data_IF_002017176584
#
_entry.id   IF_002017176584
#
_cell.length_a   1.000
_cell.length_b   1.000
_cell.length_c   1.000
_cell.angle_alpha   90.00
_cell.angle_beta   90.00
_cell.angle_gamma   90.00
#
_symmetry.space_group_name_H-M   'P 1'
#
loop_
_entity.id
_entity.type
_entity.pdbx_description
1 polymer ?
#
# COMPACT_ATOMS: atom_id res chain seq x y z
N UNK A 1 -57.76 -25.48 6.62
CA UNK A 1 -57.12 -23.78 7.40
C UNK A 1 -57.57 -22.94 7.26
N UNK A 2 -57.39 -21.67 8.34
CA UNK A 2 -57.90 -20.85 8.53
C UNK A 2 -57.28 -19.68 7.88
N UNK A 3 -57.51 -18.82 7.23
CA UNK A 3 -56.94 -17.25 6.06
C UNK A 3 -56.41 -16.68 7.31
N UNK A 4 -57.27 -16.29 8.09
CA UNK A 4 -56.42 -15.24 9.33
C UNK A 4 -55.78 -15.65 9.73
N UNK A 5 -55.32 -16.93 10.14
CA UNK A 5 -54.12 -17.54 11.03
C UNK A 5 -52.99 -17.72 10.05
N UNK A 6 -53.19 -17.34 8.83
CA UNK A 6 -52.18 -17.49 7.49
C UNK A 6 -51.56 -15.90 7.37
N UNK A 7 -52.87 -14.88 7.68
CA UNK A 7 -52.17 -13.60 7.21
C UNK A 7 -51.41 -13.34 8.59
N UNK A 8 -51.85 -13.29 9.67
CA UNK A 8 -51.00 -13.25 11.24
C UNK A 8 -49.67 -13.75 11.09
N UNK A 9 -49.72 -15.17 10.86
CA UNK A 9 -48.40 -15.52 10.79
C UNK A 9 -47.44 -15.00 9.76
N UNK A 10 -47.95 -14.53 8.59
CA UNK A 10 -47.42 -14.25 7.38
C UNK A 10 -46.65 -12.46 8.13
N UNK A 11 -47.67 -11.33 8.81
CA UNK A 11 -47.28 -10.46 9.56
C UNK A 11 -46.16 -11.11 10.48
N UNK A 12 -46.43 -12.14 11.53
CA UNK A 12 -45.44 -12.22 12.49
C UNK A 12 -44.18 -12.35 12.00
N UNK A 13 -44.27 -13.14 10.60
CA UNK A 13 -42.59 -13.14 10.21
C UNK A 13 -42.28 -12.11 8.91
N UNK A 14 -42.86 -11.10 8.45
CA UNK A 14 -42.21 -10.19 7.97
C UNK A 14 -42.09 -8.70 9.05
N UNK A 15 -42.47 -8.63 10.33
CA UNK A 15 -42.00 -7.97 11.30
C UNK A 15 -40.78 -8.71 12.07
N UNK A 16 -40.76 -10.13 12.38
CA UNK A 16 -39.30 -10.45 12.84
C UNK A 16 -38.28 -10.49 11.54
N UNK A 17 -39.09 -10.43 10.34
CA UNK A 17 -37.68 -10.40 9.50
C UNK A 17 -37.16 -8.53 9.62
N UNK A 18 -38.08 -7.52 9.49
CA UNK A 18 -37.53 -6.45 9.08
C UNK A 18 -37.05 -6.42 11.01
N UNK A 19 -37.32 -6.55 12.24
CA UNK A 19 -37.06 -6.46 13.07
C UNK A 19 -35.03 -7.11 13.37
N UNK A 20 -34.90 -8.53 12.75
CA UNK A 20 -33.22 -8.90 12.38
C UNK A 20 -32.93 -8.28 11.26
N UNK A 21 -33.72 -7.44 10.27
CA UNK A 21 -32.41 -6.60 9.45
C UNK A 21 -32.49 -5.24 9.66
N UNK A 22 -33.22 -4.71 10.79
CA UNK A 22 -32.77 -3.52 11.57
C UNK A 22 -31.45 -3.97 12.49
N UNK A 23 -31.78 -5.07 13.27
CA UNK A 23 -30.48 -5.69 14.63
C UNK A 23 -29.12 -6.33 13.77
N UNK A 24 -29.35 -6.27 12.55
CA UNK A 24 -28.15 -7.20 11.63
C UNK A 24 -27.75 -6.07 10.71
N UNK A 25 -28.37 -4.53 10.40
CA UNK A 25 -27.64 -3.57 9.30
C UNK A 25 -26.95 -2.77 10.76
N UNK A 26 -27.61 -2.67 11.82
CA UNK A 26 -27.37 -1.45 12.98
C UNK A 26 -25.79 -1.89 13.53
N UNK A 27 -25.19 -2.65 13.43
CA UNK A 27 -23.99 -3.03 13.93
C UNK A 27 -22.74 -2.79 12.96
N UNK A 28 -22.67 -1.54 12.64
CA UNK A 28 -21.21 -0.66 11.96
C UNK A 28 -20.15 -0.81 12.73
N UNK A 29 -19.35 -1.55 12.20
CA UNK A 29 -18.28 -1.41 13.04
C UNK A 29 -17.76 -0.29 13.62
N UNK A 30 -17.05 0.20 14.86
CA UNK A 30 -17.05 1.29 15.24
C UNK A 30 -16.05 2.27 14.57
N UNK A 31 -15.60 1.83 13.71
CA UNK A 31 -14.54 2.52 12.46
C UNK A 31 -15.02 2.62 11.43
N UNK A 32 -16.01 2.20 11.01
CA UNK A 32 -16.30 2.14 9.89
C UNK A 32 -16.77 3.33 8.87
N UNK A 33 -16.51 4.43 9.46
CA UNK A 33 -16.52 5.82 8.50
C UNK A 33 -14.74 6.03 8.06
N UNK A 34 -14.26 5.91 8.96
CA UNK A 34 -12.62 5.50 9.35
C UNK A 34 -12.29 4.52 7.93
N UNK A 35 -12.51 3.52 8.21
CA UNK A 35 -12.48 2.44 7.55
C UNK A 35 -12.39 2.82 5.50
N UNK A 36 -14.04 3.05 5.62
CA UNK A 36 -14.51 3.71 4.56
C UNK A 36 -13.57 4.54 3.81
N UNK A 37 -13.33 5.71 4.73
CA UNK A 37 -11.85 6.62 4.37
C UNK A 37 -11.33 6.10 3.82
N UNK A 38 -11.02 5.17 4.51
CA UNK A 38 -9.15 4.71 4.29
C UNK A 38 -9.73 3.91 2.44
N UNK A 39 -10.28 2.97 2.22
CA UNK A 39 -10.79 2.52 1.20
C UNK A 39 -10.92 3.60 -0.22
N UNK A 40 -11.81 4.95 0.06
CA UNK A 40 -11.66 6.15 -0.51
C UNK A 40 -10.51 6.33 -1.21
N UNK A 41 -9.51 6.97 -0.37
CA UNK A 41 -8.40 7.08 -0.24
C UNK A 41 -7.18 6.56 -1.39
N UNK A 42 -7.77 5.22 -1.17
CA UNK A 42 -7.17 4.26 -2.02
C UNK A 42 -7.65 4.10 -3.46
N UNK A 43 -8.66 3.68 -3.35
CA UNK A 43 -9.94 4.12 -5.05
C UNK A 43 -8.81 5.88 -5.24
N UNK A 44 -8.61 7.00 -5.02
CA UNK A 44 -8.30 8.17 -5.21
C UNK A 44 -6.77 8.04 -5.88
N UNK A 45 -5.82 7.46 -4.94
CA UNK A 45 -4.49 7.22 -5.07
C UNK A 45 -4.46 6.09 -6.84
N UNK A 46 -5.08 4.75 -6.11
CA UNK A 46 -4.89 4.19 -7.29
C UNK A 46 -5.39 4.98 -8.59
N UNK A 47 -6.96 5.51 -8.81
CA UNK A 47 -6.88 6.45 -9.64
C UNK A 47 -5.75 7.13 -10.34
N UNK A 48 -5.06 8.39 -9.55
CA UNK A 48 -3.78 8.90 -9.67
C UNK A 48 -3.00 8.22 -10.47
N UNK A 49 -2.64 6.91 -10.24
CA UNK A 49 -1.44 5.95 -10.65
C UNK A 49 -2.12 5.48 -12.33
N UNK A 50 -3.27 5.25 -12.01
CA UNK A 50 -3.74 4.11 -13.17
C UNK A 50 -3.58 5.10 -14.79
N UNK A 51 -3.66 6.98 -13.92
CA UNK A 51 -4.05 7.71 -15.01
C UNK A 51 -2.63 8.21 -15.90
N UNK A 52 -1.28 7.43 -14.95
CA UNK A 52 -0.03 7.48 -15.80
C UNK A 52 0.27 6.65 -16.49
N UNK A 53 -0.59 5.53 -16.76
CA UNK A 53 -0.43 4.52 -17.26
C UNK A 53 -0.90 4.07 -18.42
N UNK A 54 -0.45 4.14 -19.90
CA UNK A 54 -0.84 4.30 -21.51
C UNK A 54 -1.14 3.10 -21.47
N UNK A 55 -0.61 2.09 -20.95
CA UNK A 55 -1.32 0.61 -21.28
C UNK A 55 -1.60 -0.34 -19.80
N UNK A 56 -2.11 -1.40 -20.01
CA UNK A 56 -2.41 -2.13 -19.01
C UNK A 56 -1.73 -3.66 -19.15
N UNK A 57 -1.75 -4.19 -18.53
CA UNK A 57 -0.73 -6.01 -18.63
C UNK A 57 -2.74 -6.19 -18.85
N UNK A 58 -3.05 -7.44 -20.12
CA UNK A 58 -3.55 -8.05 -19.81
C UNK A 58 -4.21 -8.69 -18.58
N UNK A 59 -3.27 -9.16 -17.70
CA UNK A 59 -3.10 -9.51 -16.26
C UNK A 59 -4.19 -8.89 -15.08
N UNK A 60 -3.90 -7.18 -15.64
CA UNK A 60 -4.37 -6.45 -14.79
C UNK A 60 -6.34 -6.09 -15.02
N UNK A 61 -7.01 -7.26 -14.84
CA UNK A 61 -8.26 -7.44 -15.05
C UNK A 61 -9.30 -6.83 -14.24
N UNK A 62 -8.73 -5.88 -13.22
CA UNK A 62 -9.59 -4.79 -12.55
C UNK A 62 -9.51 -3.19 -13.25
N UNK A 63 -8.43 -2.95 -13.98
CA UNK A 63 -8.29 -1.57 -14.76
C UNK A 63 -7.11 -1.03 -13.69
N UNK A 64 -6.93 -1.45 -12.90
CA UNK A 64 -5.90 -0.54 -11.36
C UNK A 64 -5.19 0.36 -11.96
N UNK A 65 -3.88 -0.35 -12.96
CA UNK A 65 -2.55 0.17 -13.33
C UNK A 65 -1.72 -0.29 -12.33
N UNK A 66 -1.61 -1.09 -11.05
CA UNK A 66 -0.83 -1.42 -10.20
C UNK A 66 -0.26 -2.45 -10.68
N UNK A 67 -0.69 -3.47 -11.58
CA UNK A 67 0.32 -4.26 -11.75
C UNK A 67 1.37 -4.11 -12.69
N UNK A 68 2.45 -4.46 -12.86
CA UNK A 68 3.65 -4.17 -13.79
C UNK A 68 3.55 -5.63 -14.29
N UNK A 69 4.62 -5.95 -15.10
CA UNK A 69 4.98 -7.26 -15.93
C UNK A 69 5.30 -8.88 -15.20
N UNK A 70 4.98 -9.87 -15.80
CA UNK A 70 5.60 -11.34 -15.33
C UNK A 70 7.10 -10.93 -15.28
N UNK A 71 7.87 -10.62 -16.22
CA UNK A 71 9.47 -11.07 -16.01
C UNK A 71 9.96 -9.00 -16.45
N UNK A 72 10.76 -8.99 -15.79
CA UNK A 72 11.61 -7.22 -16.77
C UNK A 72 13.41 -7.57 -15.77
N UNK A 73 13.93 -7.07 -16.64
CA UNK A 73 15.28 -6.74 -15.77
C UNK A 73 15.64 -6.00 -14.27
N UNK A 74 14.71 -5.91 -13.32
CA UNK A 74 14.32 -5.16 -12.32
C UNK A 74 13.46 -6.64 -11.87
N UNK A 75 13.11 -7.41 -11.90
CA UNK A 75 12.50 -8.57 -11.57
C UNK A 75 13.82 -9.19 -10.85
N UNK A 76 13.47 -9.67 -9.34
CA UNK A 76 14.43 -9.81 -8.41
C UNK A 76 13.96 -11.37 -7.81
N UNK A 77 12.91 -11.29 -7.49
CA UNK A 77 12.10 -12.89 -7.25
C UNK A 77 10.70 -13.35 -8.16
N UNK A 78 10.36 -14.48 -7.95
CA UNK A 78 9.16 -15.33 -7.98
C UNK A 78 8.29 -14.27 -7.34
N UNK A 79 6.81 -13.89 -8.00
CA UNK A 79 5.81 -13.23 -7.38
C UNK A 79 4.39 -14.52 -7.70
N UNK A 80 3.35 -14.14 -7.12
CA UNK A 80 2.10 -14.89 -7.47
C UNK A 80 1.14 -13.82 -7.87
N UNK A 81 0.74 -14.07 -9.26
CA UNK A 81 -0.16 -13.00 -9.77
C UNK A 81 -1.71 -12.31 -8.96
N UNK A 82 -2.23 -14.24 -8.44
CA UNK A 82 -3.26 -13.91 -7.83
C UNK A 82 -3.08 -12.73 -6.50
N UNK A 83 -2.16 -13.23 -5.64
CA UNK A 83 -1.56 -12.51 -4.45
C UNK A 83 -1.67 -10.73 -4.85
N UNK A 84 -1.06 -10.36 -6.30
CA UNK A 84 -0.78 -8.92 -6.37
C UNK A 84 -2.26 -8.81 -6.65
N UNK A 85 -3.28 -8.97 -7.68
CA UNK A 85 -4.51 -9.06 -7.53
C UNK A 85 -5.16 -8.70 -6.53
N UNK A 86 -5.35 -9.73 -5.40
CA UNK A 86 -5.93 -9.28 -4.37
C UNK A 86 -5.40 -8.30 -3.85
N UNK A 87 -4.32 -7.86 -3.55
CA UNK A 87 -4.23 -6.61 -2.61
C UNK A 87 -4.54 -4.98 -3.42
N UNK A 88 -5.19 -5.08 -4.92
CA UNK A 88 -5.39 -4.33 -5.59
C UNK A 88 -6.69 -3.48 -5.02
N UNK A 89 -7.28 -4.41 -4.29
CA UNK A 89 -8.96 -4.17 -3.89
C UNK A 89 -8.49 -3.47 -2.47
N UNK A 90 -9.95 -1.81 -2.72
CA UNK A 90 -9.45 -0.71 -1.88
C UNK A 90 -9.57 -1.20 -0.39
N UNK A 91 -10.29 -2.34 -0.31
CA UNK A 91 -10.65 -2.77 1.03
C UNK A 91 -9.41 -3.19 1.95
N UNK A 92 -7.88 -3.86 1.18
CA UNK A 92 -6.94 -3.43 2.14
C UNK A 92 -6.97 -2.44 2.89
N UNK A 93 -6.97 -1.13 2.21
CA UNK A 93 -6.95 -0.47 3.03
C UNK A 93 -7.21 -0.05 4.64
N UNK A 94 -8.91 -0.23 4.54
CA UNK A 94 -9.71 -0.55 5.61
C UNK A 94 -9.07 -1.84 6.94
N UNK A 95 -8.59 -2.82 6.14
CA UNK A 95 -7.77 -3.83 6.43
C UNK A 95 -6.77 -3.45 7.28
N UNK A 96 -5.34 -2.38 6.75
CA UNK A 96 -4.59 -2.44 7.35
C UNK A 96 -4.73 -0.96 8.55
N UNK A 97 -6.01 -0.05 8.07
CA UNK A 97 -6.26 0.79 8.86
C UNK A 97 -6.81 0.53 10.47
N UNK A 98 -7.75 -0.86 10.02
CA UNK A 98 -7.84 -1.75 11.53
C UNK A 98 -6.38 -2.76 12.30
N UNK A 99 -5.55 -2.97 11.61
CA UNK A 99 -4.41 -3.22 11.93
C UNK A 99 -3.53 -2.12 12.22
N UNK A 100 -3.46 -1.22 12.18
CA UNK A 100 -2.80 -0.10 13.00
C UNK A 100 -3.24 0.52 13.72
N UNK A 101 -4.86 0.55 14.04
CA UNK A 101 -5.54 1.07 14.97
C UNK A 101 -5.18 -0.09 16.31
N UNK A 102 -4.97 -1.25 16.10
CA UNK A 102 -4.69 -2.68 16.79
C UNK A 102 -3.21 -2.47 17.07
N UNK A 103 -2.51 -1.95 16.79
CA UNK A 103 -1.01 -1.57 16.81
C UNK A 103 -0.83 -0.29 17.64
N UNK A 104 -1.91 0.18 18.12
CA UNK A 104 -2.20 1.80 18.92
C UNK A 104 -2.07 2.60 18.40
N UNK A 105 -1.73 2.72 17.20
CA UNK A 105 -1.38 3.90 16.14
C UNK A 105 -2.62 4.96 16.32
N UNK A 106 -2.40 6.05 16.59
CA UNK A 106 -3.33 7.38 16.44
C UNK A 106 -2.80 8.54 15.50
N UNK A 107 -4.11 9.42 15.88
CA UNK A 107 -3.62 10.81 15.02
C UNK A 107 -2.67 11.63 15.31
N UNK A 108 -1.51 11.51 14.32
CA UNK A 108 -0.27 12.92 14.52
C UNK A 108 0.72 11.43 14.91
N UNK A 109 0.58 10.47 14.94
CA UNK A 109 1.66 9.24 15.46
C UNK A 109 2.65 9.58 14.22
N UNK A 110 3.76 8.52 14.33
CA UNK A 110 4.42 8.63 13.22
C UNK A 110 4.74 7.08 12.90
N UNK A 111 4.09 6.29 11.70
CA UNK A 111 4.06 4.86 11.30
C UNK A 111 5.56 5.24 10.05
N UNK A 112 6.63 4.29 10.50
CA UNK A 112 7.18 4.10 9.65
C UNK A 112 7.37 2.59 8.62
N UNK A 113 7.32 2.97 7.44
CA UNK A 113 6.95 1.61 6.27
C UNK A 113 8.58 1.70 5.71
N UNK A 114 8.70 0.60 5.87
CA UNK A 114 9.70 -0.17 4.72
C UNK A 114 8.82 -1.10 3.50
N UNK A 115 9.08 -0.48 2.18
CA UNK A 115 8.45 -0.92 1.29
C UNK A 115 9.24 -1.36 -0.22
N UNK A 116 9.12 -2.67 -0.74
CA UNK A 116 9.63 -2.80 -1.85
C UNK A 116 8.65 -3.00 -3.40
N UNK A 117 9.24 -2.02 -4.43
CA UNK A 117 7.99 -2.49 -5.27
C UNK A 117 7.74 -3.69 -5.73
N UNK A 118 7.44 -4.81 -4.55
CA UNK A 118 6.95 -6.44 -4.88
C UNK A 118 5.20 -5.79 -4.94
N UNK A 119 5.11 -5.18 -3.72
CA UNK A 119 3.60 -4.89 -3.37
C UNK A 119 3.23 -3.75 -3.88
N UNK A 120 3.04 -2.77 -4.36
CA UNK A 120 2.61 -1.28 -4.66
C UNK A 120 1.29 -1.25 -4.26
N UNK A 121 0.53 -1.81 -4.63
CA UNK A 121 -1.26 -1.66 -3.86
C UNK A 121 -0.93 -2.06 -2.47
N UNK A 122 -0.34 -2.32 -1.83
CA UNK A 122 -0.30 -2.71 -0.79
C UNK A 122 0.14 -1.18 0.03
N UNK A 123 1.64 -0.66 -0.27
CA UNK A 123 2.24 0.65 -0.32
C UNK A 123 0.95 1.78 -0.08
N UNK A 124 0.18 2.07 -1.23
CA UNK A 124 -0.65 2.63 -0.89
C UNK A 124 -2.29 2.32 -0.71
N UNK A 125 -2.53 1.14 -0.36
CA UNK A 125 -3.20 0.82 0.75
C UNK A 125 -2.43 1.45 2.52
N UNK A 126 -1.39 1.58 2.84
CA UNK A 126 -0.89 1.75 3.77
C UNK A 126 -0.87 3.12 4.20
N UNK A 127 -0.62 4.06 3.31
CA UNK A 127 -0.66 5.40 2.54
C UNK A 127 -2.06 6.45 3.13
N UNK A 128 -3.21 5.17 2.31
CA UNK A 128 -4.39 5.68 2.55
C UNK A 128 -5.21 5.43 3.58
N UNK A 129 -4.61 4.37 4.43
CA UNK A 129 -4.57 3.99 6.17
C UNK A 129 -4.37 5.33 6.99
N UNK A 130 -2.98 5.60 7.15
CA UNK A 130 -2.24 6.82 7.44
C UNK A 130 -2.68 7.97 7.08
N UNK A 131 -3.49 8.35 6.34
CA UNK A 131 -4.13 9.75 5.81
C UNK A 131 -5.37 9.16 6.30
N UNK A 132 -6.10 8.24 6.34
CA UNK A 132 -7.66 8.24 7.06
C UNK A 132 -7.89 8.74 8.53
N UNK A 133 -6.62 7.80 8.89
CA UNK A 133 -5.95 7.98 10.86
C UNK A 133 -5.16 9.35 10.49
N UNK A 134 -5.25 9.98 9.88
CA UNK A 134 -4.37 11.52 10.31
C UNK A 134 -2.86 11.11 10.76
N UNK A 135 -2.14 9.55 10.39
CA UNK A 135 -0.64 9.52 10.94
C UNK A 135 0.10 9.98 9.59
N UNK A 136 1.49 10.35 10.67
CA UNK A 136 2.46 10.65 9.32
C UNK A 136 3.55 9.05 8.94
N UNK A 137 2.89 8.88 7.97
CA UNK A 137 3.86 7.54 7.05
C UNK A 137 5.44 8.13 6.78
N UNK A 138 6.63 7.72 7.33
CA UNK A 138 7.61 7.99 7.19
C UNK A 138 8.48 6.54 6.03
N UNK A 139 8.50 6.94 4.56
CA UNK A 139 8.22 5.65 3.98
C UNK A 139 10.18 5.70 3.46
N UNK A 140 10.73 4.37 3.80
CA UNK A 140 11.44 3.99 2.76
C UNK A 140 11.47 2.70 1.88
N UNK A 141 11.88 3.15 0.41
CA UNK A 141 11.68 2.17 -0.46
C UNK A 141 12.87 1.22 -0.87
N UNK A 142 12.71 -0.25 -1.63
CA UNK A 142 13.60 -0.61 -2.63
C UNK A 142 12.81 -0.62 -3.84
N UNK A 143 14.16 -0.44 -4.94
CA UNK A 143 13.27 -0.11 -6.06
C UNK A 143 12.90 -1.71 -7.35
N UNK A 144 13.90 -2.73 -6.43
CA UNK A 144 13.51 -3.98 -6.93
C UNK A 144 12.08 -4.74 -6.43
N UNK A 145 11.60 -5.40 -7.48
CA UNK A 145 10.10 -5.47 -7.48
C UNK A 145 10.57 -7.47 -7.66
N UNK A 146 9.26 -8.08 -7.00
CA UNK A 146 9.48 -9.31 -7.66
C UNK A 146 7.66 -9.36 -8.96
N UNK A 147 7.88 -10.46 -9.78
CA UNK A 147 7.02 -10.46 -10.56
C UNK A 147 5.15 -9.71 -10.46
N UNK A 148 5.18 -9.08 -11.45
CA UNK A 148 4.24 -8.57 -11.79
C UNK A 148 3.89 -6.77 -10.49
N UNK A 149 5.16 -6.72 -9.70
CA UNK A 149 4.94 -5.84 -8.52
C UNK A 149 5.63 -4.62 -9.98
N UNK A 150 6.05 -3.49 -9.11
CA UNK A 150 6.28 -2.57 -9.94
C UNK A 150 7.77 -2.69 -10.37
N UNK A 151 8.11 -3.47 -11.51
CA UNK A 151 8.71 -3.91 -12.42
C UNK A 151 9.52 -3.19 -13.27
N UNK A 152 8.59 -2.14 -13.67
CA UNK A 152 8.94 -1.24 -15.30
C UNK A 152 10.20 -0.35 -15.21
N UNK A 153 10.90 0.15 -15.99
CA UNK A 153 11.77 1.20 -15.98
C UNK A 153 11.31 2.34 -15.87
N UNK A 154 9.81 2.66 -16.44
CA UNK A 154 8.67 3.38 -16.75
C UNK A 154 7.75 3.62 -15.44
N UNK A 155 7.98 2.52 -14.49
CA UNK A 155 6.48 2.30 -13.54
C UNK A 155 7.44 1.45 -12.11
N UNK A 156 8.23 2.54 -11.58
CA UNK A 156 8.89 2.12 -10.25
C UNK A 156 7.95 2.30 -9.10
N UNK A 157 7.84 1.60 -8.13
CA UNK A 157 7.51 2.17 -6.58
C UNK A 157 7.92 4.00 -6.40
N UNK A 158 8.71 3.89 -6.69
CA UNK A 158 9.31 5.85 -6.74
C UNK A 158 8.67 6.88 -7.70
N UNK A 159 8.22 5.90 -8.41
CA UNK A 159 7.56 6.72 -9.78
C UNK A 159 6.30 6.74 -9.44
N UNK A 160 5.67 5.58 -8.60
CA UNK A 160 4.24 5.99 -8.13
C UNK A 160 3.84 7.07 -6.57
N UNK A 161 5.40 6.67 -5.89
CA UNK A 161 5.39 7.85 -4.61
C UNK A 161 5.33 9.36 -5.48
N UNK A 162 6.53 9.22 -6.11
CA UNK A 162 6.19 10.73 -6.89
C UNK A 162 5.10 11.08 -7.80
N UNK A 163 4.37 10.44 -8.17
CA UNK A 163 2.98 11.02 -8.88
C UNK A 163 2.09 11.20 -7.64
N UNK A 164 1.94 10.59 -6.81
CA UNK A 164 0.92 10.57 -5.49
C UNK A 164 1.44 11.65 -4.53
N UNK A 165 2.71 12.09 -4.30
CA UNK A 165 3.49 13.57 -3.89
C UNK A 165 2.99 14.75 -4.65
N UNK A 166 2.95 13.99 -5.46
CA UNK A 166 2.80 15.82 -6.75
C UNK A 166 0.83 16.06 -6.73
N UNK A 167 0.34 15.01 -6.78
CA UNK A 167 -0.98 14.93 -6.50
C UNK A 167 -1.65 15.26 -4.97
N UNK A 168 -0.23 15.74 -3.98
CA UNK A 168 -0.45 15.73 -2.73
C UNK A 168 -1.44 14.56 -1.75
N UNK A 169 -0.84 13.39 -2.18
CA UNK A 169 -1.73 12.46 -1.65
C UNK A 169 -0.66 12.12 -0.48
N UNK A 170 0.65 12.46 -0.48
CA UNK A 170 1.43 11.80 0.62
C UNK A 170 3.04 12.23 0.33
N UNK A 171 4.01 12.53 0.92
CA UNK A 171 5.39 12.88 1.30
C UNK A 171 6.01 12.07 -0.08
N UNK A 172 7.33 12.49 -0.49
CA UNK A 172 8.16 11.50 -0.89
C UNK A 172 8.98 10.34 0.00
N UNK A 173 9.27 9.37 -0.25
CA UNK A 173 10.05 8.51 0.40
C UNK A 173 11.39 9.33 0.86
N UNK A 174 11.51 9.27 2.36
CA UNK A 174 13.08 9.54 2.98
C UNK A 174 14.15 9.50 2.46
N UNK A 175 14.26 7.78 2.16
CA UNK A 175 15.35 7.32 1.09
C UNK A 175 14.86 6.40 0.28
N UNK A 176 15.57 5.60 -0.26
CA UNK A 176 15.08 4.39 -1.37
C UNK A 176 16.72 4.10 -1.69
N UNK A 177 16.90 2.83 -2.30
CA UNK A 177 17.98 1.68 -2.44
C UNK A 177 17.61 1.04 -3.33
N UNK A 178 18.04 -0.12 -4.40
CA UNK A 178 18.08 -0.39 -5.63
C UNK A 178 17.46 -1.77 -5.00
N UNK A 179 17.36 -2.36 -4.21
CA UNK A 179 16.69 -3.17 -3.68
C UNK A 179 17.23 -4.55 -4.08
N UNK A 180 16.53 -6.11 -4.35
CA UNK A 180 17.21 -7.41 -4.57
C UNK A 180 18.15 -8.21 -3.44
N UNK A 181 19.01 -8.76 -3.85
CA UNK A 181 20.33 -9.39 -3.00
C UNK A 181 21.22 -8.32 -2.29
N UNK A 182 21.01 -8.39 -1.25
CA UNK A 182 21.65 -7.37 -0.43
C UNK A 182 21.33 -5.59 -0.40
N UNK A 183 20.13 -5.37 -1.11
CA UNK A 183 19.75 -4.21 -0.93
C UNK A 183 20.67 -3.82 -2.23
N UNK A 184 21.27 -3.60 -2.69
CA UNK A 184 22.38 -3.19 -3.60
C UNK A 184 22.07 -3.22 -5.42
N UNK A 185 21.38 -3.63 -5.58
CA UNK A 185 20.86 -4.64 -6.85
C UNK A 185 21.55 -5.54 -7.74
N UNK A 186 22.46 -5.97 -6.99
CA UNK A 186 23.59 -6.58 -7.22
C UNK A 186 23.49 -7.46 -8.75
N UNK A 187 22.64 -8.40 -8.97
CA UNK A 187 22.05 -8.78 -10.08
C UNK A 187 21.59 -7.73 -11.39
N UNK A 188 21.41 -6.44 -11.11
CA UNK A 188 21.15 -5.81 -11.97
C UNK A 188 22.15 -5.28 -13.37
N UNK A 189 21.70 -5.46 -14.63
CA UNK A 189 22.73 -4.67 -15.54
C UNK A 189 22.59 -3.50 -14.95
N UNK A 190 24.28 -2.97 -15.83
CA UNK A 190 24.73 -1.56 -15.20
C UNK A 190 23.59 -0.65 -16.09
N UNK A 191 23.43 -1.12 -16.92
CA UNK A 191 22.58 0.37 -17.17
C UNK A 191 20.89 0.56 -16.62
N UNK A 192 20.99 -0.36 -16.51
CA UNK A 192 19.97 -0.62 -15.27
C UNK A 192 20.02 -0.04 -14.30
N UNK A 193 20.86 -0.10 -13.46
CA UNK A 193 21.48 0.30 -12.32
C UNK A 193 21.44 1.87 -12.71
N UNK A 194 22.16 2.20 -13.45
CA UNK A 194 22.85 3.95 -14.23
C UNK A 194 21.36 4.73 -14.07
N UNK A 195 20.67 4.17 -14.48
CA UNK A 195 19.14 4.69 -14.81
C UNK A 195 18.58 4.95 -13.75
N UNK A 196 18.26 3.97 -12.97
CA UNK A 196 17.51 3.82 -11.63
C UNK A 196 18.25 4.68 -10.80
N UNK A 197 19.51 4.93 -10.34
CA UNK A 197 20.25 5.88 -9.28
C UNK A 197 19.98 7.53 -10.49
N UNK A 198 19.95 7.54 -11.27
CA UNK A 198 20.13 8.86 -12.27
C UNK A 198 18.23 9.03 -12.04
N UNK A 199 17.38 8.44 -11.79
CA UNK A 199 15.74 8.36 -11.37
C UNK A 199 16.28 8.72 -9.68
N UNK A 200 16.79 8.76 -9.23
CA UNK A 200 16.82 8.71 -7.60
C UNK A 200 16.74 10.11 -7.26
N UNK A 201 18.59 10.50 -8.17
CA UNK A 201 18.68 11.78 -8.07
C UNK A 201 17.57 12.88 -8.89
N UNK A 202 16.93 12.66 -9.51
CA UNK A 202 15.87 13.48 -10.34
C UNK A 202 14.65 13.43 -9.53
N UNK A 203 14.54 12.72 -8.96
CA UNK A 203 13.82 13.39 -7.83
C UNK A 203 13.59 13.60 -6.09
N UNK A 204 15.35 13.85 -6.29
CA UNK A 204 16.17 14.33 -5.09
C UNK A 204 15.40 13.32 -3.81
N UNK A 205 15.84 12.45 -3.56
CA UNK A 205 15.24 11.36 -2.83
C UNK A 205 16.83 10.72 -2.16
N UNK A 206 17.04 10.79 -0.86
CA UNK A 206 18.63 9.94 -0.46
C UNK A 206 18.52 8.62 -0.88
N UNK A 207 19.83 8.42 -1.44
CA UNK A 207 19.87 6.82 -1.92
C UNK A 207 20.83 6.02 -0.84
N UNK A 208 20.21 5.05 -0.54
CA UNK A 208 21.26 4.10 0.78
C UNK A 208 21.76 2.80 -0.40
N UNK A 209 23.52 2.92 0.02
CA UNK A 209 24.21 2.17 -0.61
C UNK A 209 24.95 1.77 -0.40
N UNK A 210 24.75 0.62 1.13
CA UNK A 210 25.62 -0.06 2.02
C UNK A 210 25.27 -1.60 1.62
N UNK A 211 26.56 -2.00 1.21
CA UNK A 211 27.14 -3.63 0.87
C UNK A 211 27.14 -4.06 2.15
N UNK A 212 26.92 -3.85 3.27
CA UNK A 212 27.09 -4.35 4.51
C UNK A 212 25.40 -4.41 5.13
N UNK A 213 24.70 -5.67 5.27
CA UNK A 213 23.43 -5.67 5.88
C UNK A 213 23.21 -4.88 7.07
N UNK A 214 24.00 -5.58 7.75
CA UNK A 214 23.68 -4.24 9.73
C UNK A 214 24.09 -2.94 9.63
N UNK A 215 25.30 -2.43 8.18
CA UNK A 215 25.06 -1.18 8.00
C UNK A 215 23.38 -0.68 7.36
N UNK A 216 23.72 -1.03 6.62
CA UNK A 216 22.08 -0.96 5.84
C UNK A 216 20.81 -0.49 6.85
N UNK A 217 20.81 -1.81 7.58
CA UNK A 217 19.74 -1.25 8.61
C UNK A 217 20.17 -0.75 9.54
N UNK A 218 20.65 -0.35 9.94
CA UNK A 218 21.22 0.62 10.81
C UNK A 218 21.09 2.24 10.15
N UNK A 219 21.48 2.19 8.59
CA UNK A 219 20.94 3.45 8.57
C UNK A 219 19.40 3.87 8.25
N UNK A 220 19.33 3.13 7.61
CA UNK A 220 17.66 2.94 7.76
C UNK A 220 16.91 3.48 8.96
N UNK A 221 17.04 2.69 10.05
CA UNK A 221 16.78 3.02 11.36
C UNK A 221 17.06 4.44 11.83
N UNK A 222 18.51 4.96 11.75
CA UNK A 222 18.63 6.59 12.10
C UNK A 222 17.71 7.36 11.05
N UNK A 223 17.69 6.92 10.01
CA UNK A 223 16.35 7.79 9.03
C UNK A 223 15.02 7.87 9.72
N UNK A 224 14.45 6.63 9.78
CA UNK A 224 13.09 6.36 10.84
C UNK A 224 13.08 7.64 12.08
N UNK A 225 13.75 7.17 12.94
CA UNK A 225 14.38 7.99 14.24
C UNK A 225 14.52 9.42 13.81
N UNK A 226 15.31 9.65 12.88
CA UNK A 226 15.18 10.95 13.08
C UNK A 226 14.22 11.86 11.60
N UNK A 227 13.39 11.20 11.16
CA UNK A 227 12.16 11.62 10.59
C UNK A 227 10.95 11.62 11.64
N UNK A 228 11.03 10.56 12.37
CA UNK A 228 10.00 10.85 13.12
C UNK A 228 10.02 11.98 14.79
N UNK A 229 11.15 12.24 14.15
CA UNK A 229 11.42 12.99 15.89
C UNK A 229 11.70 12.68 17.19
N UNK A 230 10.81 13.59 18.23
CA UNK A 230 10.42 13.39 19.28
C UNK A 230 9.15 12.51 19.61
N UNK A 231 8.29 12.27 18.91
CA UNK A 231 7.68 11.80 18.69
C UNK A 231 7.63 10.26 18.86
N UNK A 232 8.57 9.74 18.17
CA UNK A 232 9.19 8.42 17.88
C UNK A 232 8.17 7.76 17.27
N UNK A 233 7.86 6.35 16.74
CA UNK A 233 7.25 5.79 15.69
C UNK A 233 6.33 4.80 16.72
N UNK A 234 5.78 4.88 16.22
CA UNK A 234 4.37 4.31 16.75
C UNK A 234 4.09 2.46 16.31
N UNK A 235 3.97 2.47 14.72
CA UNK A 235 3.98 1.16 14.56
C UNK A 235 5.54 1.03 13.40
N UNK A 236 5.80 0.14 13.13
CA UNK A 236 6.46 -0.52 11.13
C UNK A 236 5.53 -0.91 10.57
N UNK A 237 5.99 -1.05 9.14
CA UNK A 237 5.09 -1.82 8.67
C UNK A 237 6.15 -2.20 7.50
N UNK A 238 6.13 -3.09 6.85
CA UNK A 238 7.06 -4.05 6.26
C UNK A 238 5.86 -4.32 4.99
N UNK A 239 6.53 -4.10 3.79
CA UNK A 239 5.76 -4.64 2.93
C UNK A 239 7.04 -5.19 1.44
N UNK A 240 6.72 -6.47 1.50
CA UNK A 240 7.12 -7.08 0.56
C UNK A 240 9.01 -7.27 0.80
N UNK A 241 9.18 -7.29 1.85
CA UNK A 241 10.68 -7.65 2.52
C UNK A 241 11.67 -6.35 2.22
N UNK A 242 11.10 -5.52 2.45
CA UNK A 242 12.45 -3.92 2.75
C UNK A 242 12.98 -3.74 3.69
#
# INVERSE_FOLDING_TARGET
MNRKLFVVFWFVSALFFLFLEHICTNHSHENYELMLKAAENMIQMTNIVRAHRDSLSEDDINDTGLLGSEFTLMTTTLGDLEAKRTTTNPDFAAVILHMLMKAGVKQGDSVAIGASGSFPALLIATLSACKALDANPIVICSLGASQWGANMRNFTILDIMYWLSKAGMCSMPVAVSLGGDLDTGVNFPEDLKRSLIEKIRRYNVEFINEPDLARNVSVRMKLYRTSAGKSGIAAFVNIGGA
#
